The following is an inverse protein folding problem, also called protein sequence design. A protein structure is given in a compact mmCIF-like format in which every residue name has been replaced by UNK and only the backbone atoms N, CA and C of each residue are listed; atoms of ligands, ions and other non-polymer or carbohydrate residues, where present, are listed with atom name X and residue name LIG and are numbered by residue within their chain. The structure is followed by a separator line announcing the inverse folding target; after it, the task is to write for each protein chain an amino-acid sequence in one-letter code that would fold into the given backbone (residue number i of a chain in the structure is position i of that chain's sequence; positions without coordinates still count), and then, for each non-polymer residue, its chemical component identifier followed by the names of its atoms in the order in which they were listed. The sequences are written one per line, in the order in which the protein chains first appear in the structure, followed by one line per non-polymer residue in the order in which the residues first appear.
data_IF_527271973424
#
_entry.id   IF_527271973424
#
_cell.length_a   1.000
_cell.length_b   1.000
_cell.length_c   1.000
_cell.angle_alpha   90.00
_cell.angle_beta   90.00
_cell.angle_gamma   90.00
#
_symmetry.space_group_name_H-M   'P 1'
#
loop_
_entity.id
_entity.type
_entity.pdbx_description
1 polymer ?
#
# COMPACT_ATOMS: atom_id res chain seq x y z
N UNK A 1 14.55 -21.27 24.04
CA UNK A 1 14.10 -19.97 23.75
C UNK A 1 13.85 -19.31 25.25
N UNK A 2 14.49 -18.00 25.65
CA UNK A 2 13.93 -17.37 27.16
C UNK A 2 12.42 -16.95 26.46
N UNK A 3 11.70 -16.86 27.27
CA UNK A 3 10.43 -16.24 27.52
C UNK A 3 10.45 -15.20 26.54
N UNK A 4 9.58 -14.11 25.94
CA UNK A 4 9.35 -12.85 26.23
C UNK A 4 9.02 -11.89 26.94
N UNK A 5 9.85 -11.13 27.95
CA UNK A 5 9.07 -10.19 28.47
C UNK A 5 7.59 -9.12 28.04
N UNK A 6 6.48 -9.12 28.40
CA UNK A 6 6.01 -8.34 27.97
C UNK A 6 6.06 -7.35 28.57
N UNK A 7 6.34 -6.12 28.00
CA UNK A 7 5.80 -4.64 29.26
C UNK A 7 4.83 -4.29 29.04
N UNK A 8 4.71 -3.35 29.85
CA UNK A 8 3.13 -2.45 30.04
C UNK A 8 3.25 -1.49 29.56
N UNK A 9 1.87 -1.40 28.95
CA UNK A 9 1.06 -0.79 28.07
C UNK A 9 1.06 0.79 27.86
N UNK A 10 2.21 1.32 27.02
CA UNK A 10 2.24 2.79 26.57
C UNK A 10 1.09 2.73 26.40
N UNK A 11 0.52 3.97 26.43
CA UNK A 11 -1.09 4.16 25.45
C UNK A 11 -0.50 4.19 23.89
N UNK A 12 -1.00 2.81 23.46
CA UNK A 12 -0.80 2.86 21.91
C UNK A 12 -2.38 3.03 21.13
N UNK A 13 -1.72 4.22 20.14
CA UNK A 13 -2.54 4.18 18.85
C UNK A 13 -2.73 2.84 18.35
N UNK A 14 -3.83 2.53 18.71
CA UNK A 14 -4.16 0.99 18.46
C UNK A 14 -4.07 0.50 17.48
N UNK A 15 -3.87 1.48 16.13
CA UNK A 15 -4.10 1.02 14.89
C UNK A 15 -3.88 1.96 13.87
N UNK A 16 -2.84 1.13 12.86
CA UNK A 16 -2.42 1.70 12.09
C UNK A 16 -2.92 1.65 10.50
N UNK A 17 -4.12 2.06 9.95
CA UNK A 17 -4.61 1.62 8.59
C UNK A 17 -3.74 1.28 7.50
N UNK A 18 -3.01 0.87 6.77
CA UNK A 18 -2.66 1.08 5.59
C UNK A 18 -3.72 0.52 4.17
N UNK A 19 -3.32 0.90 3.21
CA UNK A 19 -4.10 0.49 1.75
C UNK A 19 -3.08 0.52 0.66
N UNK A 20 -3.27 -0.58 -0.16
CA UNK A 20 -2.89 -0.84 -1.53
C UNK A 20 -3.48 -0.16 -2.61
N UNK A 21 -2.15 0.98 -3.12
CA UNK A 21 -3.30 1.16 -4.43
C UNK A 21 -1.41 1.28 -5.28
N UNK A 22 -2.25 1.31 -6.71
CA UNK A 22 -1.03 1.67 -8.06
C UNK A 22 -1.23 3.00 -8.20
N UNK A 23 -0.24 3.26 -9.39
CA UNK A 23 -0.32 5.05 -9.87
C UNK A 23 -0.67 4.90 -11.12
N UNK A 24 -2.40 4.82 -10.80
CA UNK A 24 -3.36 4.34 -12.40
C UNK A 24 -4.15 5.27 -11.57
N UNK A 25 -5.03 5.66 -12.53
CA UNK A 25 -5.93 6.81 -12.53
C UNK A 25 -7.48 6.86 -11.30
N UNK A 26 -7.73 4.71 -11.58
CA UNK A 26 -8.94 4.18 -10.59
C UNK A 26 -8.46 4.28 -9.14
N UNK A 27 -7.26 4.11 -8.65
CA UNK A 27 -6.65 4.43 -7.31
C UNK A 27 -7.33 5.54 -6.59
N UNK A 28 -7.15 6.53 -7.80
CA UNK A 28 -6.91 8.09 -7.17
C UNK A 28 -8.17 8.27 -6.40
N UNK A 29 -8.91 8.54 -6.85
CA UNK A 29 -10.52 8.61 -6.69
C UNK A 29 -10.89 7.17 -5.27
N UNK A 30 -10.69 6.73 -5.26
CA UNK A 30 -10.67 5.77 -4.16
C UNK A 30 -9.98 5.90 -2.71
N UNK A 31 -8.85 6.65 -3.25
CA UNK A 31 -7.80 7.07 -1.94
C UNK A 31 -8.35 8.03 -1.22
N UNK A 32 -9.25 8.97 -2.55
CA UNK A 32 -9.75 10.01 -1.94
C UNK A 32 -10.60 9.66 -0.88
N UNK A 33 -11.75 8.90 -1.26
CA UNK A 33 -13.05 8.06 -0.58
C UNK A 33 -12.65 7.51 0.75
N UNK A 34 -10.90 6.90 0.71
CA UNK A 34 -10.87 6.24 1.86
C UNK A 34 -10.27 7.08 2.84
N UNK A 35 -9.34 8.01 2.77
CA UNK A 35 -8.88 9.05 3.27
C UNK A 35 -10.50 10.05 4.05
N UNK A 36 -10.99 10.77 3.07
CA UNK A 36 -12.05 11.15 3.24
C UNK A 36 -12.82 10.94 4.50
N UNK A 37 -13.50 9.33 4.21
CA UNK A 37 -13.81 8.63 5.56
C UNK A 37 -13.19 8.23 6.97
N UNK A 38 -12.17 8.08 6.60
CA UNK A 38 -11.05 7.83 7.91
C UNK A 38 -11.29 9.31 8.42
N UNK A 39 -11.51 10.25 8.17
CA UNK A 39 -11.21 11.78 8.75
C UNK A 39 -12.53 12.13 9.01
N UNK A 40 -13.64 12.17 8.55
CA UNK A 40 -14.92 12.41 8.26
C UNK A 40 -14.98 11.63 9.71
N UNK A 41 -15.28 10.08 9.55
CA UNK A 41 -15.70 9.21 10.90
C UNK A 41 -14.98 9.46 11.84
N UNK A 42 -13.62 10.83 12.14
CA UNK A 42 -12.88 10.70 13.11
C UNK A 42 -11.98 9.14 13.80
N UNK A 43 -12.08 8.60 13.14
CA UNK A 43 -11.45 7.45 13.22
C UNK A 43 -10.00 7.51 13.72
N UNK A 44 -10.35 6.81 14.93
CA UNK A 44 -8.40 7.21 15.64
C UNK A 44 -7.56 6.23 14.91
N UNK A 45 -6.57 6.77 14.84
CA UNK A 45 -5.53 5.90 14.96
C UNK A 45 -4.40 7.27 13.46
N UNK A 46 -3.87 5.94 12.60
CA UNK A 46 -3.25 6.82 11.74
C UNK A 46 -3.48 6.05 10.34
N UNK A 47 -3.54 6.57 9.38
CA UNK A 47 -3.86 5.85 7.92
C UNK A 47 -2.47 6.39 6.93
N UNK A 48 -1.96 5.53 6.25
CA UNK A 48 -1.09 5.56 5.28
C UNK A 48 -1.61 4.74 3.81
N UNK A 49 -1.22 5.66 2.98
CA UNK A 49 -1.83 5.08 1.12
C UNK A 49 -0.21 4.34 0.84
N UNK A 50 -0.46 3.17 0.66
CA UNK A 50 0.93 2.29 -0.09
C UNK A 50 0.78 2.34 -1.88
N UNK A 51 1.75 3.31 -2.09
CA UNK A 51 1.00 3.69 -3.60
C UNK A 51 2.46 2.75 -4.46
N UNK A 52 1.97 2.38 -5.28
CA UNK A 52 3.40 1.21 -5.93
C UNK A 52 2.82 1.67 -7.54
N UNK A 53 4.38 2.34 -7.69
CA UNK A 53 4.82 2.95 -9.09
C UNK A 53 6.03 2.34 -9.84
N UNK A 54 5.85 2.75 -10.59
CA UNK A 54 6.91 2.77 -11.82
C UNK A 54 7.75 3.68 -12.10
N UNK A 55 8.77 4.06 -11.82
CA UNK A 55 9.68 5.21 -12.00
C UNK A 55 9.42 6.13 -13.09
N UNK A 56 8.61 5.82 -14.20
CA UNK A 56 7.93 6.33 -15.27
C UNK A 56 6.77 7.40 -15.16
N UNK A 57 6.10 6.25 -14.19
CA UNK A 57 4.45 6.86 -13.70
C UNK A 57 5.08 7.17 -12.69
N UNK A 58 5.62 7.47 -11.76
CA UNK A 58 5.89 8.39 -10.79
C UNK A 58 6.13 9.63 -11.28
N UNK A 59 7.44 9.91 -12.04
CA UNK A 59 7.74 11.34 -12.62
C UNK A 59 6.38 11.84 -13.50
N UNK A 60 5.46 11.19 -13.89
CA UNK A 60 4.41 11.61 -14.59
C UNK A 60 2.70 11.99 -13.77
N UNK A 61 3.35 11.53 -12.72
CA UNK A 61 2.01 11.19 -11.58
C UNK A 61 1.39 12.62 -10.98
N UNK A 62 0.43 12.69 -10.97
CA UNK A 62 -0.12 14.44 -10.51
C UNK A 62 0.09 14.77 -9.45
N UNK A 63 0.77 15.69 -8.59
CA UNK A 63 1.56 16.45 -7.48
C UNK A 63 0.38 16.09 -6.53
N UNK A 64 -1.02 17.17 -7.07
CA UNK A 64 -1.91 17.08 -6.47
C UNK A 64 -2.50 15.60 -6.15
N UNK A 65 -2.44 14.79 -6.91
CA UNK A 65 -2.39 13.32 -5.86
C UNK A 65 -1.85 11.94 -5.17
N UNK A 66 -0.63 12.68 -5.70
CA UNK A 66 0.64 12.35 -3.99
C UNK A 66 0.45 13.21 -2.81
N UNK A 67 -0.26 14.16 -2.89
CA UNK A 67 -0.30 15.34 -1.79
C UNK A 67 -1.72 14.82 -1.04
N UNK A 68 -2.78 13.92 -1.84
CA UNK A 68 -3.70 13.89 -0.87
C UNK A 68 -4.16 13.73 0.48
N UNK A 69 -2.93 12.40 0.80
CA UNK A 69 -2.63 12.20 2.24
C UNK A 69 -1.48 11.41 2.03
N UNK A 70 -1.17 10.96 3.73
CA UNK A 70 -0.30 10.50 4.37
C UNK A 70 0.33 9.21 3.02
N UNK A 71 1.18 9.32 2.65
CA UNK A 71 1.44 8.51 1.43
C UNK A 71 3.01 7.62 1.38
N UNK A 72 3.21 6.46 1.07
CA UNK A 72 4.79 6.04 0.97
C UNK A 72 4.49 5.38 -0.41
N UNK A 73 5.72 5.46 -1.19
CA UNK A 73 5.52 5.01 -2.43
C UNK A 73 6.92 3.93 -2.81
N UNK A 74 6.88 2.88 -3.09
CA UNK A 74 7.60 2.10 -3.47
C UNK A 74 7.39 1.42 -5.21
N UNK A 75 8.72 0.09 -5.07
CA UNK A 75 8.38 -0.17 -6.65
C UNK A 75 7.21 -0.99 -6.88
N UNK A 76 6.88 -0.99 -8.39
CA UNK A 76 5.49 -1.67 -8.55
C UNK A 76 6.32 -3.01 -8.91
N UNK A 77 5.55 -4.03 -8.59
CA UNK A 77 5.95 -5.31 -8.48
C UNK A 77 5.05 -6.40 -9.71
N UNK A 78 4.24 -5.82 -10.26
CA UNK A 78 3.08 -6.11 -11.18
C UNK A 78 4.32 -6.59 -12.34
N UNK A 79 5.00 -6.55 -13.09
CA UNK A 79 5.81 -6.96 -14.04
C UNK A 79 7.12 -6.89 -13.79
N UNK A 80 7.59 -7.41 -12.52
CA UNK A 80 8.63 -7.37 -11.71
C UNK A 80 9.39 -9.07 -12.50
N UNK A 81 10.46 -9.02 -12.63
CA UNK A 81 11.04 -10.29 -12.56
C UNK A 81 10.54 -11.60 -12.30
N UNK A 82 10.14 -11.59 -10.96
CA UNK A 82 9.74 -12.81 -10.43
C UNK A 82 8.13 -13.36 -10.84
N UNK A 83 7.67 -12.15 -11.83
CA UNK A 83 6.18 -12.60 -12.00
C UNK A 83 6.41 -13.36 -13.58
N UNK A 84 7.75 -13.43 -14.38
CA UNK A 84 7.27 -13.80 -15.52
C UNK A 84 6.78 -14.67 -16.05
N UNK A 85 6.20 -15.83 -15.01
CA UNK A 85 5.00 -16.54 -15.55
C UNK A 85 3.39 -15.73 -15.96
N UNK A 86 3.52 -14.61 -15.26
CA UNK A 86 2.12 -13.90 -15.15
C UNK A 86 2.27 -12.69 -16.61
N UNK A 87 3.63 -13.16 -16.82
CA UNK A 87 4.16 -11.70 -18.43
C UNK A 87 3.73 -12.72 -19.62
N UNK A 88 3.36 -14.00 -19.94
CA UNK A 88 3.04 -14.65 -20.93
C UNK A 88 1.91 -14.94 -20.82
N UNK A 89 1.01 -14.51 -21.93
CA UNK A 89 -0.38 -14.99 -21.86
C UNK A 89 -1.00 -15.33 -23.31
N UNK A 90 -1.01 -16.40 -23.89
CA UNK A 90 -0.59 -16.86 -25.14
C UNK A 90 -1.80 -16.36 -26.09
N UNK A 91 -3.09 -15.84 -24.82
CA UNK A 91 -4.27 -15.66 -25.95
C UNK A 91 -4.15 -13.99 -25.85
N UNK A 92 -2.97 -13.48 -25.63
CA UNK A 92 -2.70 -12.12 -26.01
C UNK A 92 -1.92 -11.73 -26.35
N UNK A 93 -1.27 -12.11 -27.51
CA UNK A 93 -0.06 -12.10 -28.01
C UNK A 93 1.30 -12.13 -27.44
N UNK A 94 1.34 -13.29 -26.31
CA UNK A 94 2.51 -13.48 -25.62
C UNK A 94 2.45 -12.33 -24.26
N UNK A 95 1.75 -11.57 -23.99
CA UNK A 95 1.82 -10.42 -23.53
C UNK A 95 0.49 -10.51 -22.58
N UNK A 96 0.88 -11.08 -20.93
CA UNK A 96 0.16 -11.20 -20.04
C UNK A 96 0.05 -10.07 -19.09
N UNK A 97 -0.49 -10.03 -18.42
CA UNK A 97 -0.88 -8.41 -17.01
C UNK A 97 -0.27 -8.27 -16.28
N UNK A 98 0.92 -9.30 -16.09
CA UNK A 98 1.61 -8.98 -14.93
C UNK A 98 0.55 -9.26 -13.63
N UNK A 99 0.96 -9.41 -12.65
CA UNK A 99 0.49 -10.16 -11.51
C UNK A 99 0.20 -8.81 -10.17
N UNK A 100 -0.66 -7.71 -10.54
CA UNK A 100 -0.82 -6.80 -10.16
C UNK A 100 -0.74 -6.90 -8.10
N UNK A 101 -1.84 -7.98 -7.92
CA UNK A 101 -1.88 -8.71 -6.30
C UNK A 101 -0.18 -8.60 -5.46
N UNK A 102 0.65 -9.26 -6.16
CA UNK A 102 2.08 -8.99 -5.35
C UNK A 102 2.46 -7.53 -4.77
N UNK A 103 1.79 -6.39 -5.65
CA UNK A 103 1.87 -4.82 -4.59
C UNK A 103 1.60 -4.87 -3.16
N UNK A 104 0.37 -6.67 -3.02
CA UNK A 104 -0.28 -6.03 -1.57
C UNK A 104 0.80 -6.43 -0.44
N UNK A 105 1.32 -8.18 -0.60
CA UNK A 105 2.25 -8.05 0.34
C UNK A 105 3.65 -7.05 -0.15
N UNK A 106 4.33 -7.10 -0.56
CA UNK A 106 5.04 -6.51 -1.02
C UNK A 106 5.37 -5.08 -0.53
N UNK A 107 4.14 -4.27 -0.97
CA UNK A 107 3.51 -2.90 0.08
C UNK A 107 3.75 -2.43 1.65
N UNK A 108 3.14 -3.49 2.13
CA UNK A 108 3.41 -3.95 2.91
C UNK A 108 4.82 -3.96 3.73
N UNK A 109 5.50 -5.13 3.44
CA UNK A 109 7.08 -5.30 3.76
C UNK A 109 7.74 -4.09 3.30
N UNK A 110 7.61 -3.27 2.26
CA UNK A 110 8.69 -2.08 1.80
C UNK A 110 8.31 -1.46 2.56
N UNK A 111 6.95 -0.66 3.14
CA UNK A 111 7.07 -0.15 4.30
C UNK A 111 6.94 0.26 5.97
N UNK A 112 7.26 -1.32 5.96
CA UNK A 112 7.71 -1.99 7.67
C UNK A 112 8.96 -1.29 7.30
N UNK A 113 9.94 -2.23 6.70
CA UNK A 113 11.21 -1.77 6.52
C UNK A 113 12.23 -0.55 6.62
N UNK A 114 11.04 0.50 6.75
CA UNK A 114 11.28 1.92 6.37
C UNK A 114 10.91 2.57 7.57
N UNK A 115 9.34 2.35 7.64
CA UNK A 115 8.66 2.79 8.82
C UNK A 115 8.70 1.90 10.21
N UNK A 116 9.21 2.54 11.73
CA UNK A 116 9.10 2.52 12.79
C UNK A 116 7.60 2.79 13.09
N UNK A 117 6.58 1.39 13.33
CA UNK A 117 5.09 0.90 13.85
C UNK A 117 5.60 0.83 15.05
N UNK A 118 4.53 2.10 15.16
CA UNK A 118 4.52 1.84 17.35
C UNK A 118 3.25 1.14 17.37
N UNK A 119 2.09 1.34 16.67
CA UNK A 119 0.80 0.95 17.21
C UNK A 119 1.14 -0.69 17.04
N UNK A 120 -0.33 -0.89 18.14
CA UNK A 120 -0.85 -2.15 18.14
C UNK A 120 -1.00 -3.59 17.23
N UNK A 121 -2.08 -2.79 16.27
CA UNK A 121 -2.24 -3.27 15.09
C UNK A 121 -2.19 -2.67 13.85
N UNK A 122 -1.42 -3.04 12.55
CA UNK A 122 -1.94 -2.77 11.62
C UNK A 122 -2.96 -3.27 10.65
N UNK A 123 -3.94 -2.73 9.76
CA UNK A 123 -5.00 -3.34 9.52
C UNK A 123 -4.67 -2.99 7.86
N UNK A 124 -4.42 -4.11 7.03
CA UNK A 124 -4.02 -3.95 5.69
C UNK A 124 -5.67 -3.83 4.78
N UNK A 125 -5.63 -3.16 3.67
CA UNK A 125 -7.69 -2.88 3.27
C UNK A 125 -6.60 -3.06 1.40
N UNK A 126 -8.03 -3.28 0.79
CA UNK A 126 -7.59 -3.23 -0.49
C UNK A 126 -8.37 -1.54 -0.44
N UNK A 127 -8.09 -0.52 -1.90
CA UNK A 127 -8.86 0.55 -1.58
C UNK A 127 -10.67 -0.32 -2.17
N UNK A 128 -10.46 -1.36 -2.86
CA UNK A 128 -11.81 -1.03 -3.69
C UNK A 128 -12.67 -2.60 -2.62
N UNK A 129 -12.28 -2.18 -1.58
CA UNK A 129 -13.33 -3.44 -0.44
C UNK A 129 -13.64 -2.79 0.30
#
# INVERSE_FOLDING_TARGET
MPPLKISEPVATVPLHVVFSAECIPAFDWQSVGLFYSFYHSKQPGRITRLLACEDEQLRAYPKVNLEMGPTFVHKNMRYDEMNEAEKFDQYRDGKGRGYASYNKPYSVMAWLEQTHVVEEMVLMMDTDM
#
